data_IF_170977780177
#
_entry.id   IF_170977780177
#
_cell.length_a   1.000
_cell.length_b   1.000
_cell.length_c   1.000
_cell.angle_alpha   90.00
_cell.angle_beta   90.00
_cell.angle_gamma   90.00
#
_symmetry.space_group_name_H-M   'P 1'
#
loop_
_entity.id
_entity.type
_entity.pdbx_description
1 polymer ?
#
# COMPACT_ATOMS: atom_id res chain seq x y z
N UNK A 1 3.51 -8.66 -16.11
CA UNK A 1 3.90 -9.09 -15.05
C UNK A 1 3.87 -7.59 -14.19
N UNK A 2 2.80 -7.87 -13.01
CA UNK A 2 2.42 -6.72 -12.31
C UNK A 2 3.68 -6.79 -11.48
N UNK A 3 4.19 -5.56 -10.69
CA UNK A 3 4.76 -5.48 -9.22
C UNK A 3 4.00 -5.62 -8.21
N UNK A 4 4.05 -6.15 -7.18
CA UNK A 4 3.70 -6.09 -5.43
C UNK A 4 4.20 -4.73 -5.29
N UNK A 5 3.02 -4.40 -4.96
CA UNK A 5 3.00 -3.41 -3.32
C UNK A 5 4.04 -2.92 -2.22
N UNK A 6 4.31 -2.56 -2.10
CA UNK A 6 5.15 -2.43 -0.32
C UNK A 6 5.45 -0.95 0.21
N UNK A 7 5.46 -0.62 1.20
CA UNK A 7 6.05 0.37 2.67
C UNK A 7 6.52 1.26 1.59
N UNK A 8 5.86 2.66 1.54
CA UNK A 8 6.05 3.76 0.97
C UNK A 8 5.79 3.87 -0.52
N UNK A 9 5.26 2.63 -1.66
CA UNK A 9 4.66 3.16 -2.59
C UNK A 9 3.79 4.36 -2.31
N UNK A 10 3.57 4.83 -3.77
CA UNK A 10 2.48 6.01 -3.86
C UNK A 10 1.01 5.66 -4.26
N UNK A 11 0.07 6.03 -3.34
CA UNK A 11 -1.43 6.24 -3.51
C UNK A 11 -1.93 7.44 -3.75
N UNK A 12 -2.57 7.79 -5.05
CA UNK A 12 -3.48 8.90 -5.24
C UNK A 12 -4.76 8.69 -4.94
N UNK A 13 -5.05 9.35 -4.36
CA UNK A 13 -6.11 9.90 -3.92
C UNK A 13 -7.23 10.78 -4.55
N UNK A 14 -8.62 10.06 -4.97
CA UNK A 14 -9.23 10.72 -6.02
C UNK A 14 -9.68 12.02 -4.92
N UNK A 15 -9.77 11.88 -3.81
CA UNK A 15 -10.31 12.97 -3.21
C UNK A 15 -9.50 14.64 -3.53
N UNK A 16 -10.28 15.54 -3.69
CA UNK A 16 -9.44 16.71 -4.09
C UNK A 16 -8.87 17.19 -2.67
N UNK A 17 -7.52 17.80 -2.87
CA UNK A 17 -6.50 18.52 -2.04
C UNK A 17 -6.10 17.39 -0.97
N UNK A 18 -6.26 15.80 -0.95
CA UNK A 18 -5.42 14.59 -0.61
C UNK A 18 -4.28 14.11 -1.17
N UNK A 19 -4.18 14.37 -2.31
CA UNK A 19 -2.60 14.38 -3.20
C UNK A 19 -2.49 13.28 -3.53
N UNK A 20 -1.15 12.76 -3.48
CA UNK A 20 -0.45 11.84 -3.62
C UNK A 20 0.49 11.32 -1.79
N UNK A 21 0.30 10.14 -1.33
CA UNK A 21 0.16 9.97 -0.19
C UNK A 21 1.08 8.52 -0.32
N UNK A 22 1.99 8.15 0.78
CA UNK A 22 2.70 6.88 0.72
C UNK A 22 1.60 5.77 1.25
N UNK A 23 2.13 4.88 0.56
CA UNK A 23 1.67 3.27 2.04
C UNK A 23 2.05 3.05 3.49
N UNK A 24 1.52 3.50 4.25
CA UNK A 24 2.26 4.15 5.64
C UNK A 24 1.90 2.86 6.75
N UNK A 25 1.24 1.66 6.30
CA UNK A 25 1.40 0.39 6.92
C UNK A 25 1.64 -0.81 6.31
N UNK A 26 2.36 -1.83 6.95
CA UNK A 26 2.88 -3.03 5.84
C UNK A 26 2.87 -4.37 6.48
N UNK A 27 3.38 -5.54 5.79
CA UNK A 27 3.58 -6.63 6.82
C UNK A 27 4.96 -6.20 7.28
N UNK A 28 5.30 -6.68 8.72
CA UNK A 28 6.57 -6.94 9.10
C UNK A 28 7.02 -7.74 9.38
N UNK A 29 6.80 -8.86 9.20
CA UNK A 29 7.81 -9.90 8.54
C UNK A 29 8.02 -10.76 6.80
N UNK A 30 7.32 -9.83 5.77
CA UNK A 30 7.21 -10.15 4.69
C UNK A 30 7.74 -9.04 4.01
N UNK A 31 8.94 -9.13 3.33
CA UNK A 31 9.83 -8.02 2.63
C UNK A 31 9.74 -8.37 1.26
N UNK A 32 9.39 -7.33 0.30
CA UNK A 32 9.73 -6.47 -0.77
C UNK A 32 10.55 -5.69 -1.27
N UNK A 33 12.47 -5.84 -1.63
CA UNK A 33 13.43 -5.32 -1.82
C UNK A 33 13.61 -4.98 -0.23
N UNK A 34 13.40 -5.43 0.84
CA UNK A 34 14.15 -4.93 2.19
C UNK A 34 12.79 -3.87 2.84
N UNK A 35 11.96 -3.72 1.95
CA UNK A 35 10.80 -3.03 2.45
C UNK A 35 9.70 -3.92 2.84
N UNK A 36 8.66 -3.47 4.05
CA UNK A 36 7.40 -4.77 4.07
C UNK A 36 6.50 -4.52 2.75
N UNK A 37 6.07 -5.84 2.76
CA UNK A 37 4.96 -6.34 1.69
C UNK A 37 3.56 -5.44 2.01
N UNK A 38 2.88 -4.69 1.24
CA UNK A 38 1.58 -4.05 1.12
C UNK A 38 0.40 -5.29 1.33
N UNK A 39 -0.87 -5.25 2.36
CA UNK A 39 -1.60 -6.33 2.43
C UNK A 39 -3.21 -5.85 2.44
N UNK A 40 -4.39 -6.44 2.16
CA UNK A 40 -5.25 -5.56 2.35
C UNK A 40 -5.30 -5.44 3.89
N UNK A 41 -6.17 -3.96 4.35
CA UNK A 41 -6.02 -3.52 5.29
C UNK A 41 -4.97 -2.84 5.32
N UNK A 42 -4.18 -2.30 4.80
CA UNK A 42 -2.87 -1.65 5.18
C UNK A 42 -3.59 -0.29 4.86
N UNK A 43 -3.25 0.86 5.10
CA UNK A 43 -3.53 2.32 5.54
C UNK A 43 -2.48 3.20 4.59
N UNK A 44 -2.93 4.26 3.66
CA UNK A 44 -2.34 5.19 3.01
C UNK A 44 -2.27 6.30 4.17
N UNK A 45 -1.14 7.72 3.64
CA UNK A 45 -1.31 8.20 4.55
C UNK A 45 -2.77 9.37 4.20
N UNK A 46 -3.27 9.28 3.50
CA UNK A 46 -4.32 10.08 3.39
C UNK A 46 -5.54 9.03 4.86
N UNK A 47 -5.25 7.89 4.88
CA UNK A 47 -6.18 7.61 5.39
C UNK A 47 -7.29 6.70 4.63
N UNK A 48 -6.83 6.20 3.47
CA UNK A 48 -7.39 5.39 2.69
C UNK A 48 -6.66 3.80 2.94
N UNK A 49 -7.39 3.20 2.77
CA UNK A 49 -7.31 1.34 3.02
C UNK A 49 -7.19 0.46 1.98
N UNK A 50 -6.52 -0.10 1.45
CA UNK A 50 -6.04 -1.28 0.67
C UNK A 50 -7.51 -1.95 0.74
N UNK A 51 -8.43 -2.01 -0.43
CA UNK A 51 -9.46 -3.15 0.01
C UNK A 51 -9.09 -4.56 -1.08
N UNK A 52 -7.82 -4.74 -2.00
CA UNK A 52 -8.12 -5.55 -3.50
C UNK A 52 -7.14 -6.30 -2.89
N UNK A 53 -6.55 -7.35 -3.21
CA UNK A 53 -5.23 -8.06 -3.50
C UNK A 53 -5.23 -9.13 -4.25
N UNK A 54 -4.05 -9.64 -4.77
CA UNK A 54 -4.30 -11.19 -5.10
C UNK A 54 -4.93 -12.22 -3.68
N UNK A 55 -5.80 -12.88 -4.72
CA UNK A 55 -6.65 -13.61 -3.93
C UNK A 55 -5.81 -15.13 -3.16
N UNK A 56 -4.85 -15.08 -4.24
CA UNK A 56 -3.91 -16.42 -3.39
C UNK A 56 -2.53 -16.37 -3.12
N UNK A 57 -1.81 -14.98 -2.83
CA UNK A 57 -0.96 -14.98 -2.11
C UNK A 57 -0.91 -13.73 -1.28
#
# INVERSE_FOLDING_TARGET
MISSARLGDKHVCPIPGHGTTPIDSASTNVNINFMGSARVGDKCGCGAVITTGFPSI
#
